data_IF_502650213869
#
_entry.id   IF_502650213869
#
_cell.length_a   1.000
_cell.length_b   1.000
_cell.length_c   1.000
_cell.angle_alpha   90.00
_cell.angle_beta   90.00
_cell.angle_gamma   90.00
#
_symmetry.space_group_name_H-M   'P 1'
#
loop_
_entity.id
_entity.type
_entity.pdbx_description
1 polymer ?
#
# COMPACT_ATOMS: atom_id res chain seq x y z
N UNK A 1 15.00 7.19 -16.72
CA UNK A 1 14.76 8.01 -15.79
C UNK A 1 15.32 7.49 -13.84
N UNK A 2 16.47 7.43 -13.71
CA UNK A 2 17.04 6.31 -12.47
C UNK A 2 15.85 6.66 -11.55
N UNK A 3 15.50 5.85 -10.94
CA UNK A 3 14.32 5.93 -9.49
C UNK A 3 15.29 6.42 -8.23
N UNK A 4 14.26 7.27 -7.18
CA UNK A 4 15.02 8.12 -6.07
C UNK A 4 15.93 7.25 -5.60
N UNK A 5 16.92 7.47 -5.72
CA UNK A 5 18.43 6.39 -4.94
C UNK A 5 18.51 7.02 -3.27
N UNK A 6 17.87 7.35 -3.09
CA UNK A 6 18.38 7.61 -1.06
C UNK A 6 17.16 7.14 -0.37
N UNK A 7 15.89 7.33 -0.82
CA UNK A 7 14.90 6.86 0.10
C UNK A 7 13.83 5.60 -0.51
N UNK A 8 13.44 5.09 0.61
CA UNK A 8 13.07 3.52 0.25
C UNK A 8 11.31 3.71 -0.33
N UNK A 9 11.25 3.19 -0.81
CA UNK A 9 9.39 3.08 -1.18
C UNK A 9 8.91 1.51 -1.15
N UNK A 10 7.95 1.52 0.11
CA UNK A 10 7.33 0.18 0.44
C UNK A 10 5.82 0.43 -0.05
N UNK A 11 5.96 -0.65 -0.99
CA UNK A 11 4.14 -0.99 -1.38
C UNK A 11 3.70 -2.64 -0.54
N UNK A 12 2.33 -1.76 0.39
CA UNK A 12 1.43 -2.12 1.60
C UNK A 12 0.43 -2.52 0.51
N UNK A 13 0.36 -4.43 0.88
CA UNK A 13 -0.87 -5.34 0.31
C UNK A 13 -1.11 -5.86 1.29
N UNK A 14 -2.55 -6.69 1.04
CA UNK A 14 -2.46 -7.90 1.69
C UNK A 14 -4.19 -7.80 1.84
N UNK A 15 -5.07 -8.84 2.08
CA UNK A 15 -6.30 -8.78 1.68
C UNK A 15 -7.19 -7.71 2.47
N UNK A 16 -8.55 -7.76 2.32
CA UNK A 16 -9.41 -6.78 2.66
C UNK A 16 -9.49 -7.36 4.32
N UNK A 17 -9.55 -6.16 4.79
CA UNK A 17 -9.45 -6.19 6.67
C UNK A 17 -8.61 -6.29 7.29
N UNK A 18 -7.45 -6.38 6.94
CA UNK A 18 -5.94 -6.65 7.07
C UNK A 18 -5.57 -5.65 7.90
N UNK A 19 -5.96 -4.43 7.62
CA UNK A 19 -5.91 -3.21 8.74
C UNK A 19 -4.78 -2.28 7.81
N UNK A 20 -4.32 -2.26 6.23
CA UNK A 20 -3.66 -1.64 5.95
C UNK A 20 -3.32 -0.07 6.58
N UNK A 21 -3.98 0.66 6.07
CA UNK A 21 -4.50 1.92 6.55
C UNK A 21 -3.53 2.18 8.19
N UNK A 22 -4.07 1.41 8.77
CA UNK A 22 -4.34 1.84 10.08
C UNK A 22 -2.90 1.18 10.82
N UNK A 23 -2.23 0.66 9.86
CA UNK A 23 -0.87 -0.34 10.14
C UNK A 23 0.38 1.20 9.90
N UNK A 24 0.00 1.59 8.52
CA UNK A 24 0.92 2.25 7.58
C UNK A 24 0.71 3.77 8.44
N UNK A 25 -0.44 4.13 8.91
CA UNK A 25 -0.65 5.29 9.79
C UNK A 25 0.43 5.57 11.02
N UNK A 26 0.46 3.96 11.89
CA UNK A 26 1.24 3.71 12.73
C UNK A 26 2.56 3.39 12.86
N UNK A 27 3.06 3.22 11.74
CA UNK A 27 4.64 3.52 11.00
C UNK A 27 5.04 4.48 10.89
N UNK A 28 3.85 5.60 10.58
CA UNK A 28 3.98 6.78 10.08
C UNK A 28 4.10 7.54 11.25
N UNK A 29 3.70 7.60 12.32
CA UNK A 29 3.22 8.41 13.30
C UNK A 29 4.73 7.45 14.34
N UNK A 30 5.30 6.51 14.21
CA UNK A 30 6.18 5.74 15.27
C UNK A 30 7.70 6.26 14.55
N UNK A 31 7.48 6.79 13.53
CA UNK A 31 9.29 7.31 13.44
C UNK A 31 9.63 8.96 11.53
N UNK A 32 9.42 9.51 12.03
CA UNK A 32 10.01 10.80 11.48
C UNK A 32 10.36 11.22 10.29
N UNK A 33 11.06 9.77 9.68
CA UNK A 33 11.21 9.63 8.12
C UNK A 33 10.32 8.77 7.48
N UNK A 34 9.83 8.03 8.18
CA UNK A 34 8.17 7.60 7.86
C UNK A 34 7.27 8.31 7.02
N UNK A 35 6.63 8.53 6.06
CA UNK A 35 5.86 9.25 5.29
C UNK A 35 4.65 8.39 4.67
N UNK A 36 3.11 9.12 5.01
CA UNK A 36 2.27 8.30 3.64
C UNK A 36 2.38 8.55 2.47
N UNK A 37 2.27 7.83 1.24
CA UNK A 37 2.29 8.36 -0.10
C UNK A 37 0.65 8.23 -0.41
N UNK A 38 0.30 9.25 -0.55
CA UNK A 38 -1.01 9.90 -1.25
C UNK A 38 -1.27 9.33 -2.67
N UNK A 39 -2.53 8.67 -2.87
CA UNK A 39 -3.05 8.18 -3.92
C UNK A 39 -3.73 9.24 -4.70
N UNK A 40 -3.88 9.22 -6.02
CA UNK A 40 -5.07 9.75 -6.57
C UNK A 40 -6.00 8.53 -7.01
N UNK A 41 -7.01 9.20 -6.69
CA UNK A 41 -8.56 7.86 -6.97
C UNK A 41 -9.86 8.84 -7.73
N UNK A 42 -10.36 7.62 -8.59
CA UNK A 42 -11.85 8.21 -9.57
C UNK A 42 -12.53 7.65 -8.84
N UNK A 43 -12.55 8.54 -7.24
CA UNK A 43 -13.87 8.59 -6.19
C UNK A 43 -14.06 10.14 -4.77
N UNK A 44 -15.29 9.82 -4.73
CA UNK A 44 -15.28 10.98 -4.14
C UNK A 44 -14.66 10.51 -2.65
N UNK A 45 -14.06 12.00 -2.25
CA UNK A 45 -12.88 11.84 -0.85
C UNK A 45 -14.18 11.65 0.30
N UNK A 46 -15.19 12.03 0.03
CA UNK A 46 -16.78 12.14 1.02
C UNK A 46 -16.97 10.65 1.68
N UNK A 47 -16.28 9.43 1.00
CA UNK A 47 -16.72 8.19 1.46
C UNK A 47 -16.02 7.39 2.10
N UNK A 48 -15.13 8.25 2.69
CA UNK A 48 -14.34 8.00 3.69
C UNK A 48 -13.24 6.91 3.78
N UNK A 49 -12.11 6.44 4.27
CA UNK A 49 -11.15 5.35 4.01
C UNK A 49 -9.65 6.20 4.60
N UNK A 50 -8.86 5.59 3.55
CA UNK A 50 -7.40 6.17 3.97
C UNK A 50 -7.48 7.77 3.46
N UNK A 51 -6.34 8.68 3.25
CA UNK A 51 -6.05 9.91 3.01
C UNK A 51 -5.68 9.66 1.24
N UNK A 52 -6.75 10.21 0.41
CA UNK A 52 -6.18 10.34 -1.00
C UNK A 52 -6.91 11.69 -1.76
N UNK A 53 -5.97 11.52 -3.06
CA UNK A 53 -7.14 12.89 -3.26
C UNK A 53 -7.99 12.73 -4.30
N UNK A 54 -8.96 12.63 -4.22
CA UNK A 54 -10.33 11.90 -5.22
C UNK A 54 -10.29 12.96 -6.55
N UNK A 55 -10.36 12.65 -7.78
CA UNK A 55 -10.21 13.15 -9.10
C UNK A 55 -11.35 12.86 -9.70
N UNK A 56 -12.36 13.41 -10.72
CA UNK A 56 -12.91 12.66 -11.53
C UNK A 56 -11.95 12.02 -12.76
N UNK A 57 -12.76 11.28 -13.91
CA UNK A 57 -12.24 10.41 -14.72
C UNK A 57 -11.45 11.35 -15.98
N UNK A 58 -12.02 12.35 -16.06
CA UNK A 58 -11.29 13.65 -17.13
C UNK A 58 -10.37 13.92 -16.51
N UNK A 59 -10.05 14.64 -15.16
CA UNK A 59 -9.11 14.82 -14.33
C UNK A 59 -7.71 13.68 -14.59
N UNK A 60 -7.95 12.75 -14.34
CA UNK A 60 -7.62 11.43 -13.86
C UNK A 60 -6.72 10.75 -15.40
N UNK A 61 -7.35 11.32 -16.87
CA UNK A 61 -7.25 11.38 -17.87
C UNK A 61 -5.80 12.13 -18.29
N UNK A 62 -6.30 13.48 -18.20
CA UNK A 62 -5.17 14.37 -18.47
C UNK A 62 -3.95 14.31 -17.56
N UNK A 63 -3.75 13.68 -16.16
CA UNK A 63 -3.12 13.39 -15.23
C UNK A 63 -1.96 12.17 -16.26
N UNK A 64 -2.90 11.16 -17.06
CA UNK A 64 -2.13 10.19 -17.22
C UNK A 64 -1.48 10.89 -18.54
N UNK A 65 -2.30 11.96 -19.30
CA UNK A 65 -1.28 12.68 -20.50
C UNK A 65 -0.05 13.24 -20.09
N UNK A 66 -0.23 13.94 -19.07
CA UNK A 66 0.88 15.02 -18.59
C UNK A 66 1.88 13.99 -18.43
N UNK A 67 1.90 12.65 -18.29
CA UNK A 67 2.92 11.80 -17.42
C UNK A 67 2.87 11.85 -15.84
N UNK A 68 2.25 12.36 -15.41
CA UNK A 68 1.62 12.35 -14.15
C UNK A 68 2.09 11.58 -12.78
N UNK A 69 1.84 10.02 -13.50
CA UNK A 69 1.69 9.15 -12.47
C UNK A 69 3.37 8.36 -12.32
N UNK A 70 3.66 8.18 -11.69
CA UNK A 70 4.83 6.90 -11.55
C UNK A 70 3.91 5.79 -11.66
N UNK A 71 3.11 5.45 -10.80
CA UNK A 71 2.03 3.56 -11.21
C UNK A 71 0.97 4.13 -11.19
N UNK A 72 0.14 3.80 -12.11
CA UNK A 72 -1.54 3.69 -12.23
C UNK A 72 -1.92 2.51 -12.66
N UNK A 73 -3.28 2.50 -11.91
CA UNK A 73 -3.86 0.76 -12.90
C UNK A 73 -5.87 1.04 -12.54
N UNK A 74 -6.33 0.50 -13.04
CA UNK A 74 -7.81 -0.07 -12.35
C UNK A 74 -7.77 -0.59 -11.38
N UNK A 75 -8.92 -0.82 -10.46
CA UNK A 75 -9.19 -1.83 -9.69
C UNK A 75 -10.56 -1.57 -9.24
N UNK A 76 -11.58 -2.42 -9.11
CA UNK A 76 -12.84 -1.91 -8.30
C UNK A 76 -13.97 -1.19 -8.68
N UNK A 77 -13.89 -1.09 -10.06
CA UNK A 77 -14.70 0.23 -11.00
C UNK A 77 -13.70 1.55 -10.98
N UNK A 78 -12.82 1.71 -10.01
CA UNK A 78 -12.26 2.82 -10.18
C UNK A 78 -10.74 2.93 -10.74
N UNK A 79 -10.15 4.01 -10.74
CA UNK A 79 -8.83 3.96 -11.15
C UNK A 79 -7.94 4.97 -10.26
N UNK A 80 -6.94 4.26 -9.71
CA UNK A 80 -5.66 4.76 -8.85
C UNK A 80 -3.96 4.74 -9.55
N UNK A 81 -3.93 6.10 -8.95
CA UNK A 81 -2.93 6.56 -9.52
C UNK A 81 -1.32 7.30 -8.22
N UNK A 82 -0.54 7.04 -8.34
CA UNK A 82 0.64 7.53 -7.33
C UNK A 82 1.30 8.56 -8.41
N UNK A 83 1.17 9.56 -7.95
CA UNK A 83 1.45 11.02 -8.53
C UNK A 83 3.08 11.05 -8.19
N UNK A 84 3.93 11.16 -9.20
CA UNK A 84 5.62 11.87 -9.34
C UNK A 84 5.65 12.27 -7.54
N UNK A 85 4.88 13.48 -7.63
CA UNK A 85 4.98 14.99 -6.46
C UNK A 85 4.85 14.22 -5.26
N UNK A 86 3.76 13.29 -5.33
CA UNK A 86 3.89 12.34 -3.96
C UNK A 86 5.06 11.64 -3.58
N UNK A 87 6.33 11.14 -3.88
CA UNK A 87 7.28 10.58 -4.05
C UNK A 87 8.53 11.32 -4.58
N UNK A 88 8.86 12.77 -4.45
CA UNK A 88 9.58 13.94 -4.46
C UNK A 88 10.01 13.53 -3.39
N UNK A 89 9.88 13.61 -1.79
CA UNK A 89 10.20 13.14 -0.70
C UNK A 89 11.11 12.15 -0.47
N UNK A 90 11.25 11.06 -1.23
CA UNK A 90 12.25 10.06 -1.36
C UNK A 90 13.50 10.41 -1.91
N UNK A 91 13.14 11.76 -2.12
CA UNK A 91 14.77 12.05 -3.37
C UNK A 91 15.69 12.61 -1.81
N UNK A 92 15.39 13.00 -1.02
CA UNK A 92 15.59 13.79 0.38
C UNK A 92 16.22 12.65 0.90
N UNK A 93 15.70 10.65 1.23
CA UNK A 93 15.73 9.60 1.49
C UNK A 93 14.35 9.37 2.60
N UNK A 94 14.27 8.54 3.39
CA UNK A 94 13.30 8.25 4.44
C UNK A 94 12.61 6.73 3.75
N UNK A 95 11.29 6.84 4.50
CA UNK A 95 10.17 5.59 3.79
C UNK A 95 9.11 5.64 3.60
N UNK A 96 8.45 5.85 2.39
CA UNK A 96 7.44 6.33 1.63
C UNK A 96 6.44 4.86 1.78
N UNK A 97 5.59 4.86 2.41
CA UNK A 97 4.63 3.90 2.60
C UNK A 97 3.25 4.35 1.55
N UNK A 98 3.20 3.19 0.72
CA UNK A 98 2.10 3.28 -0.42
C UNK A 98 0.73 1.92 -0.15
N UNK A 99 -0.69 2.23 -0.16
CA UNK A 99 -1.50 1.35 -0.27
C UNK A 99 -1.50 1.26 -1.86
N UNK A 100 -0.38 -0.26 -3.04
CA UNK A 100 -0.61 -0.90 -3.98
C UNK A 100 -1.75 -2.06 -4.17
N UNK A 101 -2.17 -2.43 -4.92
CA UNK A 101 -3.08 -3.52 -5.49
C UNK A 101 -1.63 -4.51 -5.97
N UNK A 102 -1.98 -5.69 -6.22
CA UNK A 102 -0.62 -6.43 -6.54
C UNK A 102 -0.35 -6.67 -7.58
N UNK A 103 -1.58 -6.52 -8.65
CA UNK A 103 -1.27 -6.21 -9.62
C UNK A 103 0.04 -4.94 -10.66
N UNK A 104 0.34 -4.39 -9.92
CA UNK A 104 0.90 -3.45 -9.78
C UNK A 104 2.51 -3.62 -9.06
N UNK A 105 2.74 -4.39 -8.17
CA UNK A 105 3.79 -4.82 -7.82
C UNK A 105 5.06 -5.05 -8.57
N UNK A 106 4.85 -5.68 -9.95
CA UNK A 106 5.57 -6.42 -10.51
C UNK A 106 6.60 -4.76 -11.13
N UNK A 107 5.51 -4.38 -11.75
CA UNK A 107 5.83 -2.74 -12.85
C UNK A 107 6.28 -1.84 -11.37
N UNK A 108 6.05 -1.80 -10.03
CA UNK A 108 6.71 -1.19 -8.68
C UNK A 108 7.96 -1.72 -8.98
N UNK A 109 8.70 -2.92 -9.21
CA UNK A 109 9.77 -3.66 -8.10
C UNK A 109 10.74 -3.13 -9.81
N UNK A 110 10.16 -3.43 -11.20
CA UNK A 110 10.72 -3.45 -11.85
C UNK A 110 11.49 -1.45 -12.64
N UNK A 111 10.36 -0.72 -11.66
CA UNK A 111 10.87 1.02 -12.05
C UNK A 111 10.92 1.47 -10.80
N UNK A 112 11.32 1.01 -9.43
CA UNK A 112 12.16 1.74 -8.33
C UNK A 112 13.26 0.40 -7.82
N UNK A 113 14.45 0.70 -8.37
CA UNK A 113 15.67 0.41 -7.27
C UNK A 113 15.54 0.18 -6.26
N UNK A 114 14.74 1.12 -5.36
CA UNK A 114 14.43 0.68 -3.70
C UNK A 114 13.03 0.21 -3.69
N UNK A 115 12.63 -0.24 -3.43
CA UNK A 115 11.08 -0.69 -3.30
C UNK A 115 11.17 -2.42 -2.77
N UNK A 116 10.73 -2.15 -1.79
CA UNK A 116 10.47 -3.28 -1.41
C UNK A 116 8.57 -3.60 -0.72
N UNK A 117 7.92 -4.87 -0.97
CA UNK A 117 6.72 -5.53 -0.98
C UNK A 117 6.47 -5.76 0.11
N UNK A 118 5.60 -4.90 1.21
CA UNK A 118 5.14 -4.74 2.86
C UNK A 118 3.82 -6.12 2.88
N UNK A 119 3.76 -7.53 2.71
CA UNK A 119 2.73 -8.24 2.60
C UNK A 119 2.20 -8.31 3.92
N UNK A 120 1.06 -7.25 4.56
CA UNK A 120 0.21 -7.60 5.48
C UNK A 120 -0.81 -9.00 5.63
N UNK A 121 -0.41 -9.90 6.10
CA UNK A 121 -1.47 -11.26 6.55
C UNK A 121 -2.24 -11.01 7.87
N UNK A 122 -3.42 -11.83 8.35
CA UNK A 122 -3.45 -12.21 9.70
C UNK A 122 -5.15 -13.29 9.13
N UNK A 123 -5.14 -14.43 10.56
CA UNK A 123 -6.29 -15.30 10.01
C UNK A 123 -7.07 -14.94 9.33
N UNK A 124 -8.18 -15.96 8.77
CA UNK A 124 -8.98 -15.43 8.31
C UNK A 124 -10.52 -15.16 9.04
N UNK A 125 -10.21 -15.66 10.38
CA UNK A 125 -11.73 -15.23 11.95
C UNK A 125 -11.07 -13.95 11.90
N UNK A 126 -9.75 -13.47 12.08
CA UNK A 126 -9.47 -12.21 12.68
C UNK A 126 -10.07 -11.28 11.48
N UNK A 127 -10.11 -11.64 10.05
CA UNK A 127 -10.34 -10.92 8.75
C UNK A 127 -11.94 -10.62 8.36
N UNK A 128 -12.63 -11.84 9.43
CA UNK A 128 -13.74 -11.95 8.94
C UNK A 128 -14.64 -10.95 10.43
N UNK A 129 -14.38 -10.62 11.25
CA UNK A 129 -14.20 -9.68 12.75
C UNK A 129 -14.66 -8.75 12.54
N UNK A 130 -13.34 -8.32 11.76
CA UNK A 130 -12.33 -6.89 11.50
C UNK A 130 -13.61 -5.93 10.62
N UNK A 131 -14.20 -6.91 9.72
CA UNK A 131 -15.23 -6.76 8.57
C UNK A 131 -16.59 -6.65 9.07
N UNK A 132 -16.96 -7.45 10.01
CA UNK A 132 -18.31 -7.31 10.61
C UNK A 132 -18.39 -6.76 11.40
N UNK A 133 -17.48 -5.83 12.02
CA UNK A 133 -17.18 -4.82 13.20
C UNK A 133 -17.30 -3.55 12.62
N UNK A 134 -16.85 -3.67 10.69
CA UNK A 134 -17.06 -2.04 10.07
C UNK A 134 -18.69 -1.47 9.69
N UNK A 135 -19.79 -2.75 9.91
CA UNK A 135 -20.93 -2.67 9.45
C UNK A 135 -21.08 -2.12 7.97
N UNK A 136 -20.32 -2.13 7.15
CA UNK A 136 -21.18 -1.73 5.77
C UNK A 136 -20.91 -3.13 5.24
N UNK A 137 -20.63 -4.18 5.23
CA UNK A 137 -21.15 -5.69 4.21
C UNK A 137 -22.44 -6.82 4.94
N UNK A 138 -22.90 -7.35 4.01
CA UNK A 138 -23.67 -8.10 4.46
C UNK A 138 -22.74 -9.65 4.81
N UNK A 139 -23.02 -10.57 5.68
CA UNK A 139 -22.48 -11.68 6.05
C UNK A 139 -21.57 -12.65 4.80
N UNK A 140 -22.86 -12.35 3.62
CA UNK A 140 -22.52 -12.74 2.27
C UNK A 140 -21.05 -12.63 1.29
N UNK A 141 -21.33 -11.24 1.28
CA UNK A 141 -19.90 -9.93 1.43
C UNK A 141 -19.04 -10.21 2.02
N UNK A 142 -18.69 -10.56 3.14
CA UNK A 142 -17.99 -10.71 4.08
C UNK A 142 -17.31 -12.42 3.86
N UNK A 143 -18.39 -13.46 3.47
CA UNK A 143 -18.17 -14.29 3.12
C UNK A 143 -17.06 -14.48 1.71
N UNK A 144 -17.67 -13.86 0.73
CA UNK A 144 -16.89 -13.45 -0.69
C UNK A 144 -15.21 -13.20 -0.56
N UNK A 145 -15.90 -12.05 -0.10
CA UNK A 145 -14.12 -11.53 0.33
C UNK A 145 -13.07 -11.96 1.16
N UNK A 146 -13.96 -12.97 2.02
CA UNK A 146 -13.05 -13.95 2.69
C UNK A 146 -12.56 -15.25 1.61
N UNK A 147 -13.07 -15.52 0.57
CA UNK A 147 -12.96 -16.79 -0.40
C UNK A 147 -12.07 -15.85 -1.27
N UNK A 148 -11.75 -14.96 -1.64
CA UNK A 148 -10.97 -13.61 -2.37
C UNK A 148 -9.65 -13.33 -1.82
N UNK A 149 -9.46 -13.78 -0.26
CA UNK A 149 -8.36 -13.62 0.49
C UNK A 149 -7.58 -14.71 0.53
N UNK A 150 -7.63 -15.44 -0.26
CA UNK A 150 -6.15 -16.51 -1.19
C UNK A 150 -4.81 -15.13 -1.55
N UNK A 151 -4.63 -14.89 -0.64
CA UNK A 151 -4.08 -13.59 -1.01
C UNK A 151 -2.43 -14.09 -1.69
N UNK A 152 -2.38 -14.33 -2.81
CA UNK A 152 -0.55 -14.89 -3.53
C UNK A 152 -0.03 -13.27 -4.10
N UNK A 153 1.09 -13.37 -4.00
CA UNK A 153 1.75 -12.53 -4.81
C UNK A 153 1.84 -13.34 -6.18
N UNK A 154 2.01 -11.91 -7.06
CA UNK A 154 2.19 -12.47 -8.67
C UNK A 154 3.58 -12.82 -8.64
N UNK A 155 3.75 -14.06 -9.59
CA UNK A 155 5.10 -14.43 -9.56
C UNK A 155 6.08 -13.52 -10.00
N UNK A 156 7.37 -13.11 -9.73
CA UNK A 156 8.18 -12.33 -10.62
C UNK A 156 8.51 -11.18 -9.56
N UNK A 157 7.53 -10.61 -7.87
CA UNK A 157 8.01 -9.95 -7.28
C UNK A 157 8.76 -10.43 -5.94
N UNK A 158 10.01 -10.40 -5.94
CA UNK A 158 11.12 -10.86 -5.08
C UNK A 158 11.42 -10.41 -3.93
N UNK A 159 11.12 -8.92 -3.66
CA UNK A 159 11.85 -8.00 -2.66
C UNK A 159 10.25 -7.95 -1.50
N UNK A 160 10.09 -8.79 -1.49
CA UNK A 160 8.81 -9.29 -0.16
C UNK A 160 9.24 -9.58 1.57
N UNK A 161 8.85 -8.94 1.83
CA UNK A 161 8.68 -8.89 3.59
C UNK A 161 7.03 -9.14 4.29
N UNK A 162 6.92 -10.44 5.01
CA UNK A 162 5.51 -10.53 5.44
C UNK A 162 5.72 -9.96 6.98
N UNK A 163 4.67 -9.79 7.39
CA UNK A 163 4.37 -9.28 8.25
C UNK A 163 2.76 -9.48 8.99
N UNK A 164 2.50 -10.45 10.28
CA UNK A 164 1.40 -10.86 10.74
C UNK A 164 0.65 -9.43 11.50
N UNK A 165 -0.94 -9.25 11.15
CA UNK A 165 -1.38 -8.17 12.00
C UNK A 165 -2.41 -9.01 13.41
N UNK A 166 -1.62 -9.46 13.71
CA UNK A 166 -2.87 -9.94 15.03
C UNK A 166 -2.21 -9.76 16.50
N UNK A 167 -1.84 -8.96 16.39
CA UNK A 167 -1.36 -8.40 18.00
C UNK A 167 -2.08 -5.90 17.57
N UNK A 168 -0.83 -5.77 18.72
CA UNK A 168 -1.66 -4.50 18.59
C UNK A 168 -0.96 -3.55 17.04
N UNK A 169 -1.74 -2.26 16.58
CA UNK A 169 -0.78 -1.32 15.63
C UNK A 169 0.77 -1.49 15.59
N UNK A 170 1.04 -0.78 17.16
CA UNK A 170 2.65 -0.58 17.34
C UNK A 170 3.30 -1.86 17.78
N UNK A 171 2.87 -3.43 17.78
CA UNK A 171 3.93 -4.50 17.81
C UNK A 171 3.98 -4.89 16.61
N UNK A 172 2.72 -4.52 15.37
CA UNK A 172 2.93 -4.87 13.78
C UNK A 172 3.61 -3.74 13.23
N UNK A 173 3.71 -2.70 13.36
CA UNK A 173 4.87 -1.48 13.27
C UNK A 173 6.02 -1.67 13.56
N UNK A 174 6.58 -2.05 14.57
CA UNK A 174 7.81 -2.65 15.41
C UNK A 174 8.19 -4.09 14.22
N UNK A 175 7.54 -5.10 14.31
CA UNK A 175 8.02 -6.05 13.48
C UNK A 175 8.08 -5.51 11.72
N UNK A 176 7.05 -5.07 11.27
CA UNK A 176 7.24 -4.14 9.90
C UNK A 176 8.31 -3.53 9.85
N UNK A 177 8.85 -3.00 10.71
CA UNK A 177 10.65 -2.23 10.97
C UNK A 177 12.02 -2.88 10.96
N UNK A 178 11.75 -4.06 11.72
CA UNK A 178 12.27 -4.97 11.93
C UNK A 178 12.80 -5.95 10.61
N UNK A 179 11.47 -6.34 9.96
CA UNK A 179 11.63 -7.14 9.10
C UNK A 179 12.48 -5.94 7.51
N UNK A 180 11.96 -4.74 7.65
CA UNK A 180 12.23 -3.57 6.64
C UNK A 180 13.97 -3.49 6.44
N UNK A 181 14.72 -3.25 7.80
CA UNK A 181 15.74 -3.21 8.46
C UNK A 181 16.60 -4.41 7.85
N UNK A 182 16.20 -5.41 8.23
CA UNK A 182 16.98 -7.20 7.54
C UNK A 182 16.80 -7.48 6.01
N UNK A 183 15.92 -6.23 5.50
CA UNK A 183 15.95 -6.68 3.88
C UNK A 183 16.57 -5.95 3.05
N UNK A 184 16.59 -4.34 3.93
CA UNK A 184 17.80 -3.55 3.24
C UNK A 184 19.27 -4.15 2.99
N UNK A 185 19.88 -4.27 1.73
CA UNK A 185 21.32 -4.84 1.89
C UNK A 185 22.21 -3.72 2.41
N UNK A 186 23.25 -4.39 2.99
CA UNK A 186 24.33 -3.16 4.28
C UNK A 186 24.75 -2.26 2.92
N UNK A 187 24.52 -0.79 3.39
CA UNK A 187 24.91 0.09 2.70
C UNK A 187 26.47 -0.32 2.05
N UNK A 188 27.01 -0.41 1.51
CA UNK A 188 28.99 -0.77 0.79
C UNK A 188 28.93 0.08 0.47
#
# INVERSE_FOLDING_TARGET
MSGFSKGLLVGVVGPSGVGKDSVMEAMAAAREDVFLVRRAITRSEHLGGEAFDGVTEEQFDVMIEDDAFALHWPAHGMRYGVPWSELQRLQKGGIGLVNLSRATLTKAEAQFDRFVTLHLSAPKEVLAQRLAARGRESEEEIEERLARAKFSLPAGVIRVIGVSNTGTLADTARAAFAALDQAQPESA
#
